data_IF_443888299504
#
_entry.id   IF_443888299504
#
_cell.length_a   1.000
_cell.length_b   1.000
_cell.length_c   1.000
_cell.angle_alpha   90.00
_cell.angle_beta   90.00
_cell.angle_gamma   90.00
#
_symmetry.space_group_name_H-M   'P 1'
#
loop_
_entity.id
_entity.type
_entity.pdbx_description
1 polymer ?
#
# COMPACT_ATOMS: atom_id res chain seq x y z
N UNK A 1 -17.24 -20.22 1.09
CA UNK A 1 -15.78 -20.37 1.84
C UNK A 1 -14.08 -20.00 1.43
N UNK A 2 -13.87 -18.75 2.06
CA UNK A 2 -12.79 -18.06 1.38
C UNK A 2 -11.06 -18.98 1.45
N UNK A 3 -10.25 -18.90 1.14
CA UNK A 3 -9.03 -19.97 1.14
C UNK A 3 -8.63 -19.58 2.15
N UNK A 4 -8.26 -18.59 2.77
CA UNK A 4 -7.90 -18.54 4.47
C UNK A 4 -8.59 -19.27 5.10
N UNK A 5 -10.08 -19.30 5.47
CA UNK A 5 -10.91 -20.16 6.36
C UNK A 5 -10.54 -21.11 6.42
N UNK A 6 -10.09 -21.89 4.95
CA UNK A 6 -9.80 -23.27 4.44
C UNK A 6 -8.55 -23.86 5.55
N UNK A 7 -7.72 -22.83 5.47
CA UNK A 7 -6.44 -22.95 5.95
C UNK A 7 -6.33 -23.19 6.95
N UNK A 8 -7.01 -22.11 7.94
CA UNK A 8 -7.07 -22.04 9.43
C UNK A 8 -8.10 -23.62 9.71
N UNK A 9 -9.20 -23.70 9.08
CA UNK A 9 -9.89 -24.87 9.67
C UNK A 9 -9.48 -26.08 9.46
N UNK A 10 -8.39 -26.50 8.25
CA UNK A 10 -7.61 -27.53 7.80
C UNK A 10 -7.30 -28.48 9.20
N UNK A 11 -7.08 -29.77 9.04
CA UNK A 11 -5.99 -30.82 9.75
C UNK A 11 -5.03 -30.96 10.19
N UNK A 12 -3.86 -29.20 9.61
CA UNK A 12 -2.60 -29.20 9.73
C UNK A 12 -2.24 -28.60 11.02
N UNK A 13 -1.24 -28.98 11.53
CA UNK A 13 -0.40 -28.30 12.71
C UNK A 13 -0.88 -26.93 13.20
N UNK A 14 -1.04 -26.08 13.76
CA UNK A 14 -0.78 -24.78 13.95
C UNK A 14 0.32 -24.17 12.81
N UNK A 15 1.23 -24.41 13.50
CA UNK A 15 2.48 -23.81 12.81
C UNK A 15 2.23 -24.10 11.03
N UNK A 16 1.79 -25.20 10.70
CA UNK A 16 1.59 -25.23 9.16
C UNK A 16 0.46 -24.47 8.58
N UNK A 17 -0.51 -24.33 9.22
CA UNK A 17 -1.79 -23.54 9.10
C UNK A 17 -1.18 -21.77 8.46
N UNK A 18 -0.42 -21.15 9.61
CA UNK A 18 -0.03 -20.27 9.13
C UNK A 18 1.07 -19.91 8.23
N UNK A 19 1.97 -21.33 8.58
CA UNK A 19 3.18 -20.87 7.00
C UNK A 19 2.44 -21.01 5.72
N UNK A 20 1.31 -22.05 5.85
CA UNK A 20 0.39 -21.89 4.29
C UNK A 20 -0.14 -20.74 3.81
N UNK A 21 -0.55 -19.86 5.29
CA UNK A 21 -1.15 -18.74 4.92
C UNK A 21 -0.17 -17.71 4.64
N UNK A 22 1.07 -17.55 4.72
CA UNK A 22 2.04 -16.69 4.15
C UNK A 22 2.49 -17.13 2.77
N UNK A 23 2.47 -18.41 2.90
CA UNK A 23 2.90 -18.86 1.41
C UNK A 23 1.54 -18.72 0.53
N UNK A 24 0.14 -18.62 0.46
CA UNK A 24 -0.43 -19.22 -0.71
C UNK A 24 -1.58 -17.98 -0.45
N UNK A 25 -1.82 -17.88 0.61
CA UNK A 25 -3.17 -16.48 1.05
C UNK A 25 -2.49 -15.32 0.78
N UNK A 26 -1.38 -14.72 1.74
CA UNK A 26 -1.20 -13.40 1.26
C UNK A 26 -0.55 -13.12 0.14
N UNK A 27 -0.25 -13.98 -0.47
CA UNK A 27 0.67 -14.03 -1.89
C UNK A 27 -0.22 -13.23 -3.19
N UNK A 28 -1.74 -14.53 -3.08
CA UNK A 28 -2.73 -14.10 -3.74
C UNK A 28 -3.00 -13.19 -4.25
N UNK A 29 -3.17 -11.73 -3.02
CA UNK A 29 -4.08 -10.76 -2.91
C UNK A 29 -2.83 -9.68 -3.59
N UNK A 30 -1.67 -10.26 -4.23
CA UNK A 30 -0.47 -9.04 -4.24
C UNK A 30 -0.77 -8.69 -6.19
N UNK A 31 -0.97 -9.03 -6.53
CA UNK A 31 -1.80 -8.85 -8.40
C UNK A 31 -2.77 -7.92 -8.03
N UNK A 32 -3.76 -8.36 -7.57
CA UNK A 32 -5.03 -6.96 -7.46
C UNK A 32 -4.77 -6.22 -6.63
N UNK A 33 -3.42 -6.37 -5.82
CA UNK A 33 -2.95 -4.79 -4.98
C UNK A 33 -2.16 -4.11 -5.97
N UNK A 34 -0.99 -4.56 -6.77
CA UNK A 34 -0.77 -4.00 -7.43
C UNK A 34 -1.67 -3.90 -8.93
N UNK A 35 -2.84 -3.88 -9.13
CA UNK A 35 -3.18 -3.61 -10.17
C UNK A 35 -4.49 -2.57 -9.68
N UNK A 36 -4.46 -1.89 -8.66
CA UNK A 36 -5.49 -1.26 -7.79
C UNK A 36 -6.78 -1.92 -7.62
N UNK A 37 -6.93 -2.80 -8.25
CA UNK A 37 -8.48 -3.61 -8.20
C UNK A 37 -9.02 -3.58 -6.47
N UNK A 38 -8.15 -3.61 -5.44
CA UNK A 38 -8.55 -3.98 -4.12
C UNK A 38 -7.67 -2.43 -3.35
N UNK A 39 -9.09 -2.12 -2.50
CA UNK A 39 -8.53 -0.82 -1.80
C UNK A 39 -8.09 -1.16 -0.55
N UNK A 40 -7.21 -0.43 -0.21
CA UNK A 40 -7.37 -0.56 1.54
C UNK A 40 -8.24 -0.87 2.52
N UNK A 41 -9.37 -0.78 1.93
CA UNK A 41 -10.56 -0.65 3.19
C UNK A 41 -10.97 -2.18 2.78
N UNK A 42 -10.87 -2.86 1.45
CA UNK A 42 -11.46 -4.12 1.30
C UNK A 42 -10.39 -5.17 1.72
N UNK A 43 -8.67 -4.66 1.34
CA UNK A 43 -7.86 -5.76 2.52
C UNK A 43 -7.74 -5.01 4.08
N UNK A 44 -8.38 -4.12 4.90
CA UNK A 44 -8.35 -3.86 6.30
C UNK A 44 -9.96 -5.22 6.47
N UNK A 45 -10.63 -5.10 5.41
CA UNK A 45 -11.85 -6.56 5.80
C UNK A 45 -11.64 -7.87 5.67
N UNK A 46 -10.32 -7.82 4.87
CA UNK A 46 -10.23 -9.61 4.81
C UNK A 46 -8.98 -9.71 6.24
N UNK A 47 -7.78 -8.65 6.23
CA UNK A 47 -7.34 -8.53 8.06
C UNK A 47 -7.99 -8.83 9.01
N UNK A 48 -9.04 -8.10 9.29
CA UNK A 48 -10.25 -7.85 10.44
C UNK A 48 -10.54 -9.65 10.57
N UNK A 49 -11.20 -9.80 9.48
CA UNK A 49 -11.89 -11.45 9.23
C UNK A 49 -10.85 -12.42 9.95
N UNK A 50 -9.61 -12.23 9.03
CA UNK A 50 -8.39 -13.45 9.28
C UNK A 50 -7.52 -13.77 10.58
N UNK A 51 -7.74 -12.55 10.94
CA UNK A 51 -6.85 -12.05 12.27
C UNK A 51 -7.41 -13.04 13.72
N UNK A 52 -8.47 -13.38 13.91
CA UNK A 52 -9.20 -13.62 14.86
C UNK A 52 -9.08 -15.28 14.73
N UNK A 53 -8.94 -15.32 13.81
CA UNK A 53 -8.97 -17.24 13.42
C UNK A 53 -7.52 -17.68 13.51
N UNK A 54 -6.26 -16.54 13.27
CA UNK A 54 -5.35 -16.63 13.34
C UNK A 54 -4.80 -16.51 14.56
N UNK A 55 -5.29 -15.57 15.38
CA UNK A 55 -4.94 -15.96 17.01
C UNK A 55 -5.38 -17.47 17.64
N UNK A 56 -6.95 -17.61 17.14
CA UNK A 56 -8.02 -18.74 17.49
C UNK A 56 -6.48 -20.00 17.28
N UNK A 57 -5.91 -20.17 16.30
CA UNK A 57 -5.36 -21.24 15.71
C UNK A 57 -3.54 -21.57 16.93
N UNK A 58 -3.43 -20.10 17.29
CA UNK A 58 -2.53 -20.44 17.97
C UNK A 58 -2.79 -20.32 19.38
N UNK A 59 -4.29 -20.43 20.03
CA UNK A 59 -3.96 -20.66 21.12
C UNK A 59 -3.72 -19.35 22.00
N UNK A 60 -4.14 -18.17 21.25
CA UNK A 60 -3.69 -16.64 21.88
C UNK A 60 -4.87 -16.51 22.26
N UNK A 61 -5.54 -14.93 23.04
CA UNK A 61 -6.73 -14.33 23.46
C UNK A 61 -6.89 -13.04 22.64
N UNK A 62 -8.31 -13.39 22.55
CA UNK A 62 -8.48 -12.00 21.79
C UNK A 62 -7.83 -10.46 22.16
N UNK A 63 -7.38 -9.91 23.04
CA UNK A 63 -6.83 -9.60 24.16
C UNK A 63 -5.07 -9.10 23.74
N UNK A 64 -4.62 -10.56 23.16
CA UNK A 64 -3.72 -10.59 22.80
C UNK A 64 -2.98 -9.43 21.89
N UNK A 65 -1.87 -8.67 21.98
CA UNK A 65 -1.13 -7.66 20.93
C UNK A 65 -1.21 -8.17 19.57
N UNK A 66 -1.38 -6.93 18.68
CA UNK A 66 -1.66 -7.86 17.10
C UNK A 66 -0.15 -7.40 17.01
N UNK A 67 0.88 -6.39 17.61
CA UNK A 67 2.17 -6.37 17.15
C UNK A 67 2.70 -7.82 17.25
N UNK A 68 2.66 -8.38 17.92
CA UNK A 68 2.98 -9.98 18.21
C UNK A 68 2.57 -10.71 16.66
N UNK A 69 1.82 -10.51 16.13
CA UNK A 69 1.11 -11.57 14.87
C UNK A 69 2.30 -10.58 13.71
N UNK A 70 1.89 -9.07 13.79
CA UNK A 70 2.63 -8.55 12.42
C UNK A 70 3.98 -8.21 12.74
N UNK A 71 4.41 -8.31 13.68
CA UNK A 71 6.29 -7.43 13.87
C UNK A 71 7.00 -8.51 13.58
N UNK A 72 8.63 -8.08 13.49
CA UNK A 72 9.58 -8.44 12.75
C UNK A 72 9.58 -10.03 13.08
N UNK A 73 9.99 -11.05 12.77
CA UNK A 73 10.73 -12.30 13.29
C UNK A 73 11.43 -12.58 13.40
N UNK A 74 12.47 -11.40 13.15
CA UNK A 74 14.05 -11.19 13.57
C UNK A 74 13.82 -10.87 15.41
N UNK A 75 12.84 -10.38 15.31
CA UNK A 75 12.41 -9.65 17.00
C UNK A 75 11.89 -10.89 18.00
N UNK A 76 11.70 -12.45 17.37
CA UNK A 76 10.74 -13.04 18.17
C UNK A 76 9.22 -13.44 17.55
N UNK A 77 8.85 -12.63 16.86
CA UNK A 77 7.22 -11.83 16.54
C UNK A 77 7.32 -12.94 15.53
N UNK A 78 5.69 -13.21 14.85
CA UNK A 78 5.61 -14.06 14.03
C UNK A 78 5.40 -13.31 12.39
N UNK A 79 5.83 -12.18 12.21
CA UNK A 79 5.98 -11.67 10.96
C UNK A 79 4.89 -12.18 9.81
N UNK A 80 3.39 -12.03 10.32
CA UNK A 80 2.46 -12.36 9.14
C UNK A 80 2.25 -11.58 8.60
N UNK A 81 2.01 -11.01 7.27
CA UNK A 81 1.88 -9.96 6.25
C UNK A 81 0.60 -9.33 6.80
N UNK A 82 0.30 -7.61 7.03
CA UNK A 82 -1.00 -7.11 7.36
C UNK A 82 -1.08 -6.83 5.44
N UNK A 83 -2.36 -6.91 4.91
CA UNK A 83 -2.98 -6.50 4.00
C UNK A 83 -3.19 -5.28 3.34
N UNK A 84 -3.60 -4.64 4.34
CA UNK A 84 -3.99 -3.56 4.50
C UNK A 84 -2.83 -2.35 4.30
N UNK A 85 -1.59 -2.38 5.05
CA UNK A 85 -0.38 -1.81 4.81
C UNK A 85 0.61 -2.10 3.56
N UNK A 86 0.35 -3.47 3.67
CA UNK A 86 1.10 -4.43 2.05
C UNK A 86 0.67 -3.25 0.87
N UNK A 87 -0.66 -2.69 0.62
CA UNK A 87 -1.34 -2.09 -0.05
C UNK A 87 -0.47 -0.81 -0.12
N UNK A 88 -0.23 0.13 0.77
CA UNK A 88 0.59 1.14 0.74
C UNK A 88 1.66 1.26 0.16
N UNK A 89 2.33 0.26 0.78
CA UNK A 89 3.21 -0.17 -0.12
C UNK A 89 3.75 -0.36 -1.41
N UNK A 90 2.84 -0.96 -2.03
CA UNK A 90 2.68 -1.39 -3.66
C UNK A 90 2.22 -0.15 -4.24
N UNK A 91 1.48 0.74 -3.88
CA UNK A 91 1.17 2.19 -4.37
C UNK A 91 2.15 2.91 -4.61
N UNK A 92 2.90 2.96 -3.53
CA UNK A 92 4.38 3.62 -3.56
C UNK A 92 5.11 3.00 -4.59
N UNK A 93 5.65 1.83 -4.73
CA UNK A 93 6.32 0.91 -5.44
C UNK A 93 6.07 1.28 -6.92
N UNK A 94 5.19 0.84 -7.46
CA UNK A 94 4.45 0.99 -8.42
C UNK A 94 4.36 2.49 -9.20
N UNK A 95 3.94 3.59 -8.17
CA UNK A 95 4.11 4.88 -8.48
C UNK A 95 5.57 5.08 -9.46
N UNK A 96 6.84 4.54 -8.03
CA UNK A 96 8.15 5.06 -8.14
C UNK A 96 8.53 4.41 -9.52
N UNK A 97 8.31 3.00 -9.83
CA UNK A 97 8.33 2.43 -10.99
C UNK A 97 7.85 2.88 -12.44
N UNK A 98 6.73 3.42 -12.51
CA UNK A 98 6.10 4.11 -13.73
C UNK A 98 7.49 5.47 -13.92
N UNK A 99 7.57 6.06 -12.89
CA UNK A 99 8.20 7.29 -12.80
C UNK A 99 10.00 6.98 -13.05
N UNK A 100 10.52 5.72 -12.83
CA UNK A 100 11.75 5.32 -12.81
C UNK A 100 12.07 4.56 -14.50
N UNK A 101 10.76 4.16 -15.06
CA UNK A 101 10.80 3.03 -16.03
C UNK A 101 12.19 3.31 -17.09
N UNK A 102 12.41 1.95 -17.19
CA UNK A 102 13.23 1.87 -18.27
C UNK A 102 13.09 2.24 -19.96
N UNK A 103 12.16 2.11 -19.92
CA UNK A 103 10.77 2.62 -20.98
C UNK A 103 10.64 3.69 -20.96
N UNK A 104 11.38 4.33 -22.39
CA UNK A 104 10.99 6.23 -21.83
C UNK A 104 9.36 6.27 -22.42
N UNK A 105 8.90 5.54 -23.28
CA UNK A 105 7.44 5.78 -23.84
C UNK A 105 6.57 5.93 -22.61
N UNK A 106 6.90 4.93 -21.48
CA UNK A 106 6.18 4.32 -20.27
C UNK A 106 6.35 5.67 -19.06
N UNK A 107 7.92 6.24 -18.99
CA UNK A 107 8.20 6.58 -18.62
C UNK A 107 7.69 8.45 -18.56
N UNK A 108 7.73 8.84 -19.85
CA UNK A 108 7.01 10.50 -20.38
C UNK A 108 5.23 9.89 -19.98
N UNK A 109 4.75 8.86 -20.32
CA UNK A 109 2.96 9.14 -19.66
C UNK A 109 3.56 9.07 -18.57
N UNK A 110 4.17 8.35 -17.91
CA UNK A 110 3.70 8.85 -16.50
C UNK A 110 4.06 9.74 -15.86
N UNK A 111 5.23 10.71 -16.35
CA UNK A 111 5.36 12.10 -15.97
C UNK A 111 4.63 12.86 -16.75
N UNK A 112 3.90 12.72 -17.94
CA UNK A 112 2.99 13.37 -18.33
C UNK A 112 1.56 13.41 -17.37
N UNK A 113 0.83 12.42 -17.50
CA UNK A 113 0.02 11.99 -16.09
C UNK A 113 0.20 12.47 -14.97
N UNK A 114 1.15 12.48 -14.37
CA UNK A 114 1.44 13.06 -12.63
C UNK A 114 1.14 14.81 -13.46
N UNK A 115 1.97 15.26 -14.12
CA UNK A 115 1.84 16.95 -14.19
C UNK A 115 0.75 17.35 -14.38
N UNK A 116 -0.14 16.23 -15.59
CA UNK A 116 -1.42 16.64 -15.37
C UNK A 116 -2.20 16.79 -14.00
N UNK A 117 -1.98 15.38 -13.21
CA UNK A 117 -2.97 15.19 -12.21
C UNK A 117 -2.27 16.65 -10.79
N UNK A 118 -1.44 16.54 -11.46
CA UNK A 118 -0.59 17.71 -9.42
C UNK A 118 -0.91 19.32 -10.37
N UNK A 119 -1.03 19.26 -11.75
CA UNK A 119 -1.78 21.15 -12.22
C UNK A 119 -3.04 20.84 -12.19
N UNK A 120 -4.19 19.66 -12.21
CA UNK A 120 -5.83 19.92 -11.84
C UNK A 120 -6.08 20.21 -10.51
N UNK A 121 -5.00 18.97 -9.51
CA UNK A 121 -5.40 19.68 -7.89
C UNK A 121 -4.72 20.72 -7.43
N UNK A 122 -3.82 21.22 -8.09
CA UNK A 122 -3.09 22.01 -7.10
C UNK A 122 -3.59 23.49 -8.06
N UNK A 123 -4.11 23.41 -9.37
CA UNK A 123 -4.13 24.91 -10.09
C UNK A 123 -2.80 25.52 -10.51
N UNK A 124 -2.05 25.22 -10.13
CA UNK A 124 -0.30 25.78 -10.46
C UNK A 124 0.28 24.94 -11.54
N UNK A 125 0.80 25.60 -12.37
CA UNK A 125 1.52 25.26 -13.38
C UNK A 125 3.05 24.10 -12.77
N UNK A 126 3.26 23.09 -12.96
CA UNK A 126 3.93 21.84 -12.28
C UNK A 126 5.78 22.28 -12.61
N UNK A 127 5.71 22.75 -11.36
CA UNK A 127 7.69 22.70 -11.44
C UNK A 127 7.96 21.79 -10.38
N UNK A 128 9.34 21.32 -10.31
CA UNK A 128 9.84 19.83 -9.75
C UNK A 128 9.46 20.41 -8.22
N UNK A 129 9.92 21.06 -7.59
CA UNK A 129 9.26 21.64 -6.18
C UNK A 129 8.09 21.89 -5.74
N UNK A 130 7.37 21.71 -6.66
CA UNK A 130 5.73 21.68 -6.62
C UNK A 130 5.18 19.94 -6.96
N UNK A 131 6.15 19.27 -7.37
CA UNK A 131 5.35 17.92 -7.79
C UNK A 131 6.22 17.03 -6.21
N UNK A 132 7.14 17.94 -5.60
CA UNK A 132 7.56 16.76 -4.66
C UNK A 132 6.78 17.02 -3.38
N UNK A 133 6.24 18.26 -3.38
CA UNK A 133 5.28 19.04 -2.05
C UNK A 133 4.15 18.07 -3.06
N UNK A 134 3.60 18.22 -3.34
CA UNK A 134 2.13 17.47 -4.17
C UNK A 134 2.53 15.68 -3.53
N UNK A 135 3.99 15.00 -4.40
CA UNK A 135 3.64 13.71 -3.80
C UNK A 135 4.06 13.29 -2.48
N UNK A 136 4.36 13.86 -1.59
CA UNK A 136 4.81 14.42 0.35
C UNK A 136 3.80 14.76 0.62
N UNK A 137 2.12 14.69 -0.20
CA UNK A 137 1.55 15.03 0.97
C UNK A 137 1.16 16.65 1.71
N UNK A 138 2.08 17.55 1.30
CA UNK A 138 1.77 18.73 1.59
C UNK A 138 0.80 19.63 1.24
N UNK A 139 0.37 19.61 2.54
CA UNK A 139 -1.34 20.88 2.41
C UNK A 139 -0.28 22.45 2.99
N UNK A 140 -0.46 23.24 1.34
CA UNK A 140 -0.10 24.66 1.95
C UNK A 140 -0.98 25.12 2.56
N UNK A 141 -1.03 26.35 3.10
CA UNK A 141 -1.69 27.25 4.13
C UNK A 141 -2.63 27.60 2.96
N UNK A 142 -2.01 27.92 1.50
CA UNK A 142 -3.10 28.23 0.66
C UNK A 142 -3.58 27.42 -0.15
N UNK A 143 -3.97 25.97 0.37
CA UNK A 143 -4.88 25.35 0.26
C UNK A 143 -4.59 24.98 -1.28
N UNK A 144 -4.26 23.86 -1.73
CA UNK A 144 -4.50 23.01 -2.90
C UNK A 144 -6.06 22.86 -2.91
N UNK A 145 -6.55 23.27 -4.41
CA UNK A 145 -8.28 23.35 -3.74
C UNK A 145 -8.81 23.02 -3.53
N UNK A 146 -9.86 22.72 -2.54
CA UNK A 146 -10.73 21.64 -1.83
C UNK A 146 -11.51 21.00 -2.76
N UNK A 147 -11.33 21.44 -4.31
CA UNK A 147 -11.94 20.28 -5.29
C UNK A 147 -11.68 18.77 -4.58
N UNK A 148 -12.75 18.24 -3.75
CA UNK A 148 -12.85 16.67 -4.40
C UNK A 148 -12.67 16.17 -5.59
N UNK A 149 -11.45 16.09 -5.96
CA UNK A 149 -11.32 15.72 -7.31
C UNK A 149 -11.96 14.03 -7.29
N UNK A 150 -13.11 13.76 -7.72
CA UNK A 150 -13.89 12.54 -7.73
C UNK A 150 -13.04 11.14 -8.57
N UNK A 151 -11.88 11.49 -9.21
CA UNK A 151 -11.36 10.70 -9.92
C UNK A 151 -9.82 10.23 -8.89
N UNK A 152 -10.10 9.23 -8.69
CA UNK A 152 -8.80 8.28 -7.87
C UNK A 152 -8.14 8.09 -9.23
N UNK A 153 -6.76 8.30 -8.83
CA UNK A 153 -5.96 7.80 -9.58
C UNK A 153 -4.52 7.29 -9.33
N UNK A 154 -3.53 6.43 -9.59
CA UNK A 154 -2.39 6.10 -9.43
C UNK A 154 -1.74 7.08 -8.17
N UNK A 155 -1.67 8.08 -8.78
CA UNK A 155 -0.74 9.57 -8.01
C UNK A 155 -1.63 9.61 -6.41
N UNK A 156 -2.69 9.97 -6.74
CA UNK A 156 -3.61 10.08 -5.73
C UNK A 156 -3.56 9.12 -4.60
N UNK A 157 -3.69 7.81 -5.47
CA UNK A 157 -3.55 6.68 -4.25
C UNK A 157 -2.01 6.76 -3.44
N UNK A 158 -1.04 6.81 -4.52
CA UNK A 158 0.51 7.01 -4.22
C UNK A 158 0.77 7.98 -2.99
N UNK A 159 0.37 9.37 -3.53
CA UNK A 159 0.45 10.10 -2.37
C UNK A 159 -0.27 10.08 -0.94
N UNK A 160 -1.43 9.46 -0.73
CA UNK A 160 -2.36 9.03 0.56
C UNK A 160 -1.32 8.13 1.22
N UNK A 161 -0.31 6.58 0.62
CA UNK A 161 0.06 5.70 0.98
C UNK A 161 1.45 6.89 1.51
N UNK A 162 2.31 7.18 0.46
CA UNK A 162 3.38 8.45 1.36
C UNK A 162 3.14 9.04 2.49
N UNK A 163 2.16 9.44 2.87
CA UNK A 163 1.68 10.25 3.63
C UNK A 163 1.78 9.42 5.03
N UNK A 164 0.60 7.83 4.85
CA UNK A 164 0.69 7.31 5.73
C UNK A 164 2.08 5.85 6.29
N UNK A 165 2.55 5.77 5.31
CA UNK A 165 4.43 5.16 5.27
C UNK A 165 5.11 5.94 6.21
N UNK A 166 5.12 7.20 6.03
CA UNK A 166 6.09 8.45 6.05
C UNK A 166 7.32 8.54 5.08
N UNK A 167 6.74 8.23 4.01
CA UNK A 167 8.08 8.37 2.98
C UNK A 167 7.85 9.52 2.36
N UNK A 168 9.16 9.73 2.04
CA UNK A 168 9.37 10.93 0.97
C UNK A 168 10.11 11.06 -0.25
N UNK A 169 9.44 11.82 -1.15
CA UNK A 169 10.02 11.77 -2.58
C UNK A 169 10.38 13.31 -2.89
N UNK A 170 11.76 12.78 -3.54
CA UNK A 170 12.73 13.71 -4.01
C UNK A 170 13.47 13.75 -5.40
N UNK A 171 12.85 14.86 -6.18
CA UNK A 171 13.38 15.15 -7.59
C UNK A 171 14.97 15.37 -7.39
N UNK A 172 15.49 14.42 -7.98
CA UNK A 172 17.23 14.71 -7.99
C UNK A 172 16.64 15.91 -9.39
N UNK A 173 17.61 16.56 -9.41
CA UNK A 173 17.99 17.64 -10.62
C UNK A 173 19.42 17.07 -11.10
N UNK A 174 19.31 16.21 -12.21
CA UNK A 174 20.42 15.66 -12.80
C UNK A 174 21.21 17.45 -13.13
N UNK A 175 22.86 16.97 -12.49
CA UNK A 175 23.40 18.14 -12.94
C UNK A 175 23.82 17.84 -14.69
N UNK A 176 23.43 18.94 -15.62
CA UNK A 176 23.34 18.58 -17.18
C UNK A 176 24.63 18.30 -17.23
#
# INVERSE_FOLDING_TARGET
MLLGEKIVKSKLAPWQRIDALKTFFFPAFVFHMRTEQLTKGDMKVIDDFIRPLIKDTLYLDESTANEYLYGSSKSGLLGIPKLAEEVDVMMVDNAFKLLISKDQRIQELAWGDLLLHARKRTGLDPSPSLIESFLNGVQDEEGFRHTSCPYSSTWSHARSATSRLGIKWRCREYLT
#
